data_IF_605731281314
#
_entry.id   IF_605731281314
#
_cell.length_a   1.000
_cell.length_b   1.000
_cell.length_c   1.000
_cell.angle_alpha   90.00
_cell.angle_beta   90.00
_cell.angle_gamma   90.00
#
_symmetry.space_group_name_H-M   'P 1'
#
loop_
_entity.id
_entity.type
_entity.pdbx_description
1 polymer ?
#
# COMPACT_ATOMS: atom_id res chain seq x y z
N UNK A 1 3.43 12.54 18.24
CA UNK A 1 3.99 11.89 17.26
C UNK A 1 3.69 10.36 17.32
N UNK A 2 2.36 10.06 18.09
CA UNK A 2 1.87 8.52 18.85
C UNK A 2 0.62 8.60 17.96
N UNK A 3 -0.05 9.51 17.27
CA UNK A 3 -1.74 9.77 17.90
C UNK A 3 -2.09 8.92 16.65
N UNK A 4 -1.63 8.93 15.48
CA UNK A 4 -2.24 8.00 14.35
C UNK A 4 -1.15 7.16 13.81
N UNK A 5 -1.14 5.94 14.99
CA UNK A 5 -0.72 4.83 14.72
C UNK A 5 -1.10 3.53 15.12
N UNK A 6 -1.46 2.53 14.50
CA UNK A 6 -2.53 1.67 15.08
C UNK A 6 -1.60 0.10 14.78
N UNK A 7 -1.31 -0.66 15.41
CA UNK A 7 -1.31 -1.93 15.67
C UNK A 7 -2.17 -2.98 15.49
N UNK A 8 -2.13 -3.90 14.54
CA UNK A 8 -3.22 -5.44 14.66
C UNK A 8 -2.56 -6.53 14.45
N UNK A 9 -2.86 -7.19 15.01
CA UNK A 9 -2.30 -8.81 15.22
C UNK A 9 -3.57 -9.61 14.53
N UNK A 10 -2.75 -10.60 13.67
CA UNK A 10 -3.67 -11.81 12.93
C UNK A 10 -4.04 -12.53 13.53
N UNK A 11 -5.37 -12.62 13.53
CA UNK A 11 -6.14 -14.11 14.60
C UNK A 11 -5.58 -15.45 14.36
N UNK A 12 -5.15 -16.19 15.50
CA UNK A 12 -4.77 -17.46 15.54
C UNK A 12 -3.22 -17.14 14.55
N UNK A 13 -2.77 -16.02 14.90
CA UNK A 13 -1.03 -15.88 14.20
C UNK A 13 -0.33 -14.65 14.37
N UNK A 14 -0.82 -14.37 16.22
CA UNK A 14 0.06 -13.12 16.53
C UNK A 14 1.18 -13.10 16.59
N UNK A 15 1.91 -13.66 16.09
CA UNK A 15 3.76 -13.23 16.03
C UNK A 15 3.42 -12.66 14.24
N UNK A 16 2.46 -12.74 13.20
CA UNK A 16 2.14 -11.83 12.29
C UNK A 16 1.26 -10.49 13.09
N UNK A 17 2.36 -9.56 12.43
CA UNK A 17 1.47 -8.13 12.60
C UNK A 17 1.33 -7.08 11.35
N UNK A 18 0.38 -6.71 12.01
CA UNK A 18 0.52 -5.06 11.02
C UNK A 18 0.41 -3.56 12.26
N UNK A 19 1.40 -2.97 11.59
CA UNK A 19 1.57 -1.60 12.11
C UNK A 19 1.30 -0.55 10.84
N UNK A 20 0.37 0.37 10.70
CA UNK A 20 -0.50 1.11 10.23
C UNK A 20 0.16 2.86 10.98
N UNK A 21 -0.23 3.44 9.70
CA UNK A 21 0.78 4.72 10.20
C UNK A 21 -0.31 6.20 9.31
N UNK A 22 -0.90 6.83 9.37
CA UNK A 22 -1.52 7.81 9.04
C UNK A 22 -0.84 8.67 8.76
N UNK A 23 0.16 9.62 7.49
CA UNK A 23 0.92 10.15 7.33
C UNK A 23 0.93 11.04 6.30
N UNK A 24 1.45 12.05 6.31
CA UNK A 24 1.38 13.59 5.54
C UNK A 24 0.34 14.39 5.05
N UNK A 25 1.20 15.34 4.31
CA UNK A 25 -0.31 16.27 4.29
C UNK A 25 -1.74 16.08 3.63
N UNK A 26 -1.58 14.56 3.32
CA UNK A 26 -3.39 14.48 2.86
C UNK A 26 -3.75 12.82 3.68
N UNK A 27 -3.19 12.76 4.78
CA UNK A 27 -3.44 11.65 5.77
C UNK A 27 -3.47 10.09 4.68
N UNK A 28 -1.70 10.16 4.29
CA UNK A 28 -2.00 8.16 3.09
C UNK A 28 -1.86 7.63 4.55
N UNK A 29 -2.47 6.36 4.50
CA UNK A 29 -1.57 5.35 5.10
C UNK A 29 -0.32 4.39 4.59
N UNK A 30 0.39 4.46 5.66
CA UNK A 30 1.69 3.68 5.04
C UNK A 30 1.44 2.08 6.54
N UNK A 31 2.16 0.72 5.43
CA UNK A 31 2.03 -0.44 6.57
C UNK A 31 3.14 -0.57 6.86
N UNK A 32 3.32 -1.53 7.49
CA UNK A 32 4.46 -2.25 8.09
C UNK A 32 3.86 -3.82 8.38
N UNK A 33 4.39 -4.64 7.78
CA UNK A 33 4.29 -6.14 7.41
C UNK A 33 4.65 -6.62 8.52
N UNK A 34 4.72 -7.33 9.41
CA UNK A 34 5.87 -8.39 10.47
C UNK A 34 5.58 -9.27 10.78
N UNK A 35 6.90 -10.17 10.52
CA UNK A 35 6.91 -11.58 11.49
C UNK A 35 7.92 -11.34 12.20
N UNK A 36 7.37 -11.35 13.47
CA UNK A 36 7.85 -11.39 14.61
C UNK A 36 8.78 -12.71 14.80
N UNK A 37 8.68 -13.80 14.21
CA UNK A 37 9.17 -15.10 14.75
C UNK A 37 10.17 -14.95 13.81
N UNK A 38 10.60 -15.00 12.42
CA UNK A 38 11.05 -14.56 11.48
C UNK A 38 12.18 -13.45 11.87
N UNK A 39 11.81 -12.40 12.63
CA UNK A 39 12.32 -11.02 12.52
C UNK A 39 12.30 -10.09 11.34
N UNK A 40 11.39 -10.48 10.51
CA UNK A 40 11.36 -10.09 9.25
C UNK A 40 10.49 -8.87 8.96
N UNK A 41 10.28 -7.76 8.36
CA UNK A 41 9.60 -6.72 8.21
C UNK A 41 9.87 -6.65 6.37
N UNK A 42 8.85 -5.78 5.92
CA UNK A 42 8.25 -5.56 4.88
C UNK A 42 7.04 -3.93 5.32
N UNK A 43 7.27 -2.86 4.03
CA UNK A 43 6.60 -1.39 4.27
C UNK A 43 5.41 -1.65 2.88
N UNK A 44 4.48 -1.25 3.22
CA UNK A 44 3.52 -1.35 2.15
C UNK A 44 3.28 0.38 1.84
N UNK A 45 3.87 1.18 1.03
CA UNK A 45 3.75 2.33 0.73
C UNK A 45 4.31 3.34 1.55
N UNK A 46 5.10 4.26 1.39
CA UNK A 46 6.12 5.02 2.24
C UNK A 46 5.07 6.93 2.00
N UNK A 47 4.71 6.99 3.13
CA UNK A 47 4.10 8.37 3.18
C UNK A 47 5.13 9.50 3.92
N UNK A 48 4.60 10.65 3.55
CA UNK A 48 5.56 11.49 4.25
C UNK A 48 5.66 11.38 6.14
N UNK A 49 7.19 11.30 5.83
CA UNK A 49 7.58 10.93 7.67
C UNK A 49 7.33 9.86 8.40
N UNK A 50 6.64 9.00 7.38
CA UNK A 50 6.07 7.55 7.86
C UNK A 50 7.38 6.37 8.44
N UNK A 51 8.49 6.32 7.38
CA UNK A 51 9.74 5.16 7.27
C UNK A 51 10.31 5.61 8.62
N UNK A 52 10.60 6.84 8.94
CA UNK A 52 11.44 7.58 10.03
C UNK A 52 10.58 6.37 11.60
N UNK A 53 9.17 6.34 11.99
CA UNK A 53 8.61 6.14 12.35
C UNK A 53 8.47 4.45 12.67
N UNK A 54 8.37 3.76 11.03
CA UNK A 54 8.78 2.10 11.02
C UNK A 54 9.69 1.98 11.46
N UNK A 55 11.10 2.75 11.31
CA UNK A 55 12.41 2.32 11.51
C UNK A 55 12.77 2.59 13.13
N UNK A 56 12.20 3.49 13.54
CA UNK A 56 12.32 2.97 14.97
C UNK A 56 11.48 2.17 15.68
N UNK A 57 10.44 1.60 15.20
CA UNK A 57 9.87 0.35 15.71
C UNK A 57 10.29 -0.63 15.25
N UNK A 58 10.46 -1.14 14.39
CA UNK A 58 11.78 -1.69 14.09
C UNK A 58 12.83 -2.10 14.73
N UNK A 59 13.51 -1.30 15.14
CA UNK A 59 14.68 -1.25 15.64
C UNK A 59 14.17 -1.44 17.15
N UNK A 60 13.06 -0.99 17.94
CA UNK A 60 12.97 -1.61 19.43
C UNK A 60 12.49 -2.81 19.32
N UNK A 61 12.11 -3.38 18.10
CA UNK A 61 11.19 -5.17 18.16
C UNK A 61 12.59 -6.03 17.44
N UNK A 62 13.66 -5.37 17.32
CA UNK A 62 15.18 -6.26 16.64
C UNK A 62 14.44 -6.58 14.98
N UNK A 63 13.62 -6.08 14.14
CA UNK A 63 13.15 -6.65 13.21
C UNK A 63 13.99 -5.69 11.49
N UNK A 64 14.34 -6.65 11.14
CA UNK A 64 15.13 -6.28 9.46
C UNK A 64 13.78 -5.88 8.39
N UNK A 65 13.85 -4.92 8.40
CA UNK A 65 12.91 -4.41 7.04
C UNK A 65 13.64 -4.55 5.71
N UNK A 66 13.30 -5.04 4.71
CA UNK A 66 13.81 -5.43 3.96
C UNK A 66 13.41 -4.99 2.60
N UNK A 67 12.45 -4.22 1.84
CA UNK A 67 11.86 -3.55 1.13
C UNK A 67 10.43 -2.83 1.32
N UNK A 68 10.25 -1.89 0.24
CA UNK A 68 8.94 -0.91 0.10
C UNK A 68 8.53 -2.06 -1.35
N UNK A 69 6.99 -2.11 -1.06
CA UNK A 69 5.90 -2.34 -1.63
C UNK A 69 5.39 -1.21 -2.20
N UNK A 70 5.29 -0.89 -3.31
CA UNK A 70 4.26 0.36 -4.30
C UNK A 70 3.18 -0.24 -4.01
N UNK A 71 2.10 0.44 -3.66
CA UNK A 71 0.98 0.04 -4.43
C UNK A 71 0.46 0.33 -5.91
N UNK A 72 1.09 2.22 -5.74
CA UNK A 72 1.21 2.87 -6.44
C UNK A 72 1.93 3.77 -6.58
N UNK A 73 2.35 4.81 -7.85
CA UNK A 73 3.11 5.91 -7.46
C UNK A 73 2.58 6.96 -7.67
N UNK A 74 1.78 7.69 -7.00
CA UNK A 74 1.25 9.09 -6.73
C UNK A 74 2.39 9.65 -5.30
N UNK A 75 2.48 10.74 -5.63
CA UNK A 75 3.83 11.78 -4.59
C UNK A 75 3.71 10.80 -2.70
N UNK A 76 2.16 10.95 -2.57
CA UNK A 76 2.01 10.49 -1.15
C UNK A 76 2.10 9.45 -0.34
N UNK A 77 2.21 8.36 -1.35
CA UNK A 77 2.55 6.65 -1.23
C UNK A 77 4.45 6.77 -1.47
N UNK A 78 4.68 7.59 -2.29
CA UNK A 78 6.27 7.50 -2.36
C UNK A 78 7.27 8.31 -1.97
N UNK A 79 6.61 10.07 -1.12
CA UNK A 79 7.49 10.44 -0.02
C UNK A 79 8.94 10.15 -0.06
N UNK A 80 8.42 9.25 1.07
CA UNK A 80 9.67 8.97 1.91
C UNK A 80 10.46 7.38 1.03
N UNK A 81 10.40 7.50 -0.15
CA UNK A 81 10.53 5.98 -0.96
C UNK A 81 11.83 6.21 -1.02
N UNK A 82 12.87 6.98 -1.31
CA UNK A 82 13.68 8.01 -1.28
C UNK A 82 14.92 7.43 -0.61
N UNK A 83 14.43 7.63 1.15
CA UNK A 83 14.70 7.30 2.36
C UNK A 83 14.90 5.57 2.29
N UNK A 84 13.96 4.67 2.25
CA UNK A 84 13.97 3.49 1.67
C UNK A 84 15.10 2.87 0.96
N UNK A 85 15.12 3.61 -0.08
CA UNK A 85 16.21 3.31 -1.22
C UNK A 85 17.83 3.71 -0.60
N UNK A 86 17.90 5.04 0.02
CA UNK A 86 19.20 4.92 0.79
C UNK A 86 19.41 4.04 1.93
N UNK A 87 18.54 3.56 2.24
CA UNK A 87 18.75 2.35 3.71
C UNK A 87 19.13 0.84 2.64
N UNK A 88 18.81 0.67 1.26
CA UNK A 88 19.05 -0.48 0.90
C UNK A 88 17.94 -1.30 1.44
N UNK A 89 16.70 -1.23 1.13
CA UNK A 89 15.37 -1.63 1.10
C UNK A 89 15.34 -1.82 -0.61
N UNK A 90 14.79 -3.04 -1.12
CA UNK A 90 13.82 -3.44 -1.88
C UNK A 90 13.09 -2.59 -2.39
N UNK A 91 13.20 -1.72 -3.79
CA UNK A 91 11.55 -1.32 -4.01
C UNK A 91 10.95 -1.73 -5.18
N UNK A 92 9.87 -2.00 -5.17
CA UNK A 92 9.13 -3.21 -6.01
C UNK A 92 7.95 -2.07 -6.04
N UNK A 93 7.81 -2.10 -7.28
CA UNK A 93 6.57 -1.62 -8.24
C UNK A 93 5.99 -2.08 -9.68
N UNK A 94 5.08 -1.84 -10.08
CA UNK A 94 4.20 -2.09 -11.44
C UNK A 94 4.88 -1.39 -12.37
N UNK A 95 5.26 -1.72 -13.49
CA UNK A 95 6.47 -1.14 -14.56
C UNK A 95 5.05 -0.44 -14.93
N UNK A 96 3.91 -0.21 -15.37
CA UNK A 96 3.31 0.86 -15.84
C UNK A 96 3.12 2.48 -15.22
N UNK A 97 3.63 2.31 -13.70
CA UNK A 97 3.68 3.15 -12.50
C UNK A 97 4.91 3.68 -12.23
N UNK A 98 6.34 2.66 -12.72
CA UNK A 98 7.95 3.16 -12.39
C UNK A 98 8.43 4.34 -12.83
N UNK A 99 7.54 4.72 -14.03
CA UNK A 99 8.40 6.33 -14.99
C UNK A 99 7.86 7.29 -13.47
N UNK A 100 6.78 6.86 -12.78
CA UNK A 100 7.11 8.40 -12.07
C UNK A 100 7.83 8.24 -10.65
N UNK A 101 8.64 7.18 -10.19
CA UNK A 101 9.36 7.39 -9.49
C UNK A 101 10.62 8.07 -9.86
N UNK A 102 10.86 7.66 -11.15
CA UNK A 102 12.31 8.59 -11.84
C UNK A 102 12.07 9.77 -11.88
N UNK A 103 11.15 10.47 -11.74
CA UNK A 103 10.98 11.90 -12.03
C UNK A 103 9.67 12.19 -11.15
N UNK A 104 9.06 11.61 -9.53
CA UNK A 104 8.09 12.51 -8.88
C UNK A 104 7.81 13.92 -8.89
N UNK A 105 8.62 14.86 -8.90
CA UNK A 105 8.49 15.88 -9.02
C UNK A 105 7.99 16.80 -10.46
N UNK A 106 7.91 15.92 -11.56
CA UNK A 106 6.84 16.03 -12.47
C UNK A 106 5.78 15.59 -12.63
N UNK A 107 6.13 14.67 -11.94
CA UNK A 107 4.32 13.93 -11.96
C UNK A 107 3.73 14.39 -10.69
N UNK A 108 3.84 15.21 -10.37
CA UNK A 108 3.13 16.01 -9.21
C UNK A 108 2.89 17.33 -9.20
N UNK A 109 1.23 16.98 -9.33
CA UNK A 109 0.74 18.56 -9.64
C UNK A 109 0.36 19.58 -8.81
N UNK A 110 0.89 19.26 -7.09
CA UNK A 110 0.30 20.25 -6.24
C UNK A 110 1.96 20.63 -5.16
N UNK A 111 1.96 21.74 -5.46
CA UNK A 111 2.79 22.32 -4.64
C UNK A 111 3.38 21.82 -2.92
N UNK A 112 4.58 20.98 -2.82
CA UNK A 112 4.32 20.47 -1.71
C UNK A 112 5.75 20.99 -0.88
N UNK A 113 5.09 21.19 0.58
CA UNK A 113 6.13 21.67 1.67
C UNK A 113 7.65 21.30 1.47
N UNK A 114 7.84 20.35 1.44
CA UNK A 114 9.20 19.18 1.10
C UNK A 114 9.31 18.75 0.05
N UNK A 115 10.34 18.41 -0.52
CA UNK A 115 10.71 17.90 -1.78
C UNK A 115 11.18 16.24 -1.86
N UNK A 116 10.44 16.41 -2.84
CA UNK A 116 10.22 14.74 -3.71
C UNK A 116 11.75 14.05 -4.37
N UNK A 117 12.30 13.40 -3.83
CA UNK A 117 13.56 12.51 -4.00
C UNK A 117 13.13 11.40 -5.24
N UNK A 118 14.27 11.94 -6.36
CA UNK A 118 13.69 10.48 -7.33
C UNK A 118 14.00 9.12 -6.97
N UNK A 119 13.70 8.06 -7.28
CA UNK A 119 14.04 6.82 -6.85
C UNK A 119 14.36 5.76 -7.80
N UNK A 120 15.29 4.71 -7.87
CA UNK A 120 15.97 3.57 -8.54
C UNK A 120 14.73 2.48 -7.71
N UNK A 121 13.57 1.86 -8.85
CA UNK A 121 13.28 0.82 -8.37
C UNK A 121 14.35 -0.47 -8.32
N UNK A 122 14.23 -1.50 -7.86
CA UNK A 122 14.96 -2.78 -8.02
C UNK A 122 14.43 -3.99 -8.42
N UNK A 123 12.86 -3.96 -8.26
CA UNK A 123 12.25 -5.04 -9.02
C UNK A 123 10.52 -4.46 -9.51
N UNK A 124 9.95 -5.32 -10.47
CA UNK A 124 8.93 -5.31 -11.02
C UNK A 124 8.19 -6.27 -10.15
N UNK A 125 6.82 -6.14 -10.09
CA UNK A 125 6.05 -6.79 -9.83
C UNK A 125 4.86 -6.74 -10.84
N UNK A 126 3.81 -7.87 -11.10
CA UNK A 126 2.94 -8.16 -11.86
C UNK A 126 1.93 -8.94 -11.65
N UNK A 127 0.55 -8.61 -12.12
CA UNK A 127 -0.74 -9.91 -12.22
C UNK A 127 0.11 -11.10 -11.75
N UNK A 128 -0.45 -11.29 -10.48
CA UNK A 128 -0.28 -13.07 -9.91
C UNK A 128 0.93 -13.55 -9.22
N UNK A 129 1.96 -12.53 -9.33
CA UNK A 129 2.98 -12.68 -8.63
C UNK A 129 3.07 -12.53 -7.09
N UNK A 130 3.83 -13.96 -6.52
CA UNK A 130 3.71 -13.98 -5.31
C UNK A 130 5.04 -13.27 -4.56
N UNK A 131 4.70 -11.99 -3.22
CA UNK A 131 5.61 -11.95 -2.57
C UNK A 131 5.63 -12.54 -1.04
N UNK A 132 6.83 -12.40 -0.53
CA UNK A 132 6.86 -13.16 0.88
C UNK A 132 7.34 -12.41 1.92
N UNK A 133 7.14 -12.12 3.04
CA UNK A 133 7.89 -11.90 4.09
C UNK A 133 7.65 -12.20 5.32
N UNK A 134 8.58 -13.49 5.29
CA UNK A 134 8.18 -14.38 6.77
C UNK A 134 7.06 -15.22 6.45
N UNK A 135 6.45 -15.55 7.47
CA UNK A 135 4.91 -16.07 6.95
C UNK A 135 3.77 -15.42 6.06
N UNK A 136 3.97 -14.00 6.05
CA UNK A 136 3.41 -12.97 5.08
C UNK A 136 2.99 -14.16 3.53
N UNK A 137 2.10 -14.06 2.96
CA UNK A 137 2.66 -14.66 1.83
C UNK A 137 0.98 -13.66 0.88
N UNK A 138 1.64 -12.62 0.01
CA UNK A 138 1.16 -12.15 -0.41
C UNK A 138 0.86 -12.35 -2.70
N UNK A 139 -0.53 -12.14 -3.18
CA UNK A 139 -0.56 -12.42 -4.10
C UNK A 139 -0.54 -10.68 -4.54
N UNK A 140 -0.07 -10.18 -5.90
CA UNK A 140 -0.53 -9.29 -6.25
C UNK A 140 -1.39 -9.08 -7.74
N UNK A 141 -2.40 -8.39 -7.36
CA UNK A 141 -3.81 -7.93 -8.03
C UNK A 141 -3.45 -6.65 -8.92
N UNK A 142 -3.18 -7.02 -10.33
CA UNK A 142 -3.13 -5.47 -10.94
C UNK A 142 -4.73 -4.85 -11.17
N UNK A 143 -5.05 -3.73 -10.23
CA UNK A 143 -6.22 -3.04 -10.56
C UNK A 143 -6.35 -1.67 -10.78
N UNK A 144 -6.14 -1.28 -12.12
CA UNK A 144 -5.65 -0.15 -12.61
C UNK A 144 -6.68 0.42 -12.81
N UNK A 145 -6.90 2.00 -12.61
CA UNK A 145 -7.77 2.89 -13.04
C UNK A 145 -7.64 4.08 -11.93
N UNK A 146 -7.08 3.82 -10.85
CA UNK A 146 -6.34 5.10 -10.00
C UNK A 146 -5.64 5.88 -10.97
N UNK A 147 -4.46 4.81 -10.70
CA UNK A 147 -2.89 5.18 -11.79
C UNK A 147 -3.45 3.83 -12.54
N UNK A 148 -2.61 3.58 -13.68
CA UNK A 148 -2.33 2.63 -14.96
C UNK A 148 -1.44 1.34 -14.29
N UNK A 149 -1.27 1.63 -13.54
CA UNK A 149 0.09 0.55 -12.54
C UNK A 149 -0.71 0.39 -11.25
N UNK A 150 -1.66 0.43 -11.00
CA UNK A 150 -2.29 0.25 -9.82
C UNK A 150 -2.23 -1.23 -9.03
N UNK A 151 -1.83 -1.63 -7.99
CA UNK A 151 -1.86 -3.07 -7.86
C UNK A 151 -2.34 -3.20 -5.96
N UNK A 152 -3.32 -4.26 -5.78
CA UNK A 152 -3.43 -4.80 -4.48
C UNK A 152 -2.63 -5.74 -4.10
N UNK A 153 -1.98 -6.08 -2.68
CA UNK A 153 -1.59 -6.67 -2.33
C UNK A 153 -2.39 -7.69 -1.40
N UNK A 154 -3.30 -9.09 -1.73
CA UNK A 154 -3.70 -10.25 -1.32
C UNK A 154 -3.00 -11.23 -0.43
N UNK A 155 -3.44 -10.96 1.18
CA UNK A 155 -3.25 -12.52 1.82
C UNK A 155 -4.34 -13.12 1.90
N UNK A 156 -5.03 -14.38 1.27
CA UNK A 156 -6.16 -14.93 1.68
C UNK A 156 -5.75 -16.08 2.61
N UNK A 157 -4.58 -16.56 3.25
CA UNK A 157 -4.66 -16.73 4.38
C UNK A 157 -4.80 -16.52 5.35
N UNK A 158 -4.26 -15.50 5.19
CA UNK A 158 -4.80 -14.11 6.35
C UNK A 158 -5.95 -13.42 6.52
N UNK A 159 -6.58 -13.13 5.47
CA UNK A 159 -7.47 -12.34 5.06
C UNK A 159 -7.62 -11.01 5.03
N UNK A 160 -6.31 -10.87 4.72
CA UNK A 160 -6.11 -9.33 4.46
C UNK A 160 -5.89 -8.82 3.02
N UNK A 161 -5.94 -7.26 2.79
CA UNK A 161 -5.75 -6.94 1.35
C UNK A 161 -5.75 -5.32 1.73
N UNK A 162 -4.38 -5.21 1.21
CA UNK A 162 -3.69 -3.70 1.32
C UNK A 162 -3.81 -3.05 -0.15
N UNK A 163 -5.08 -2.22 0.28
CA UNK A 163 -5.89 -2.06 -1.65
C UNK A 163 -5.15 -0.49 -2.20
N UNK A 164 -4.44 0.21 -1.41
CA UNK A 164 -4.13 1.31 -2.08
C UNK A 164 -5.03 2.42 -2.27
N UNK A 165 -5.26 2.91 -3.72
CA UNK A 165 -6.37 3.79 -3.95
C UNK A 165 -7.34 3.29 -4.68
N UNK A 166 -7.19 2.26 -4.41
CA UNK A 166 -8.01 1.02 -5.15
C UNK A 166 -9.80 1.34 -4.77
N UNK A 167 -9.80 0.50 -3.75
CA UNK A 167 -10.64 0.81 -2.49
C UNK A 167 -10.86 1.28 -1.43
N UNK A 168 -11.73 2.03 -0.80
CA UNK A 168 -11.87 3.26 0.16
C UNK A 168 -13.21 2.22 0.96
N UNK A 169 -13.35 2.65 2.78
CA UNK A 169 -14.65 2.58 3.02
C UNK A 169 -15.62 3.87 2.79
N UNK A 170 -16.83 2.81 1.98
CA UNK A 170 -17.53 3.81 1.32
C UNK A 170 -17.22 4.33 0.20
N UNK A 171 -15.86 4.08 -0.58
CA UNK A 171 -15.70 4.95 -1.50
C UNK A 171 -14.62 4.61 -2.61
N UNK A 172 -13.55 5.01 -3.49
CA UNK A 172 -12.94 4.32 -4.38
C UNK A 172 -11.86 5.87 -4.74
N UNK A 173 -11.05 5.06 -5.36
CA UNK A 173 -9.93 6.08 -5.65
C UNK A 173 -10.53 7.34 -7.02
N UNK A 174 -9.33 8.21 -7.15
CA UNK A 174 -10.34 9.10 -7.34
C UNK A 174 -9.87 8.38 -9.05
N UNK A 175 -9.92 8.83 -10.23
CA UNK A 175 -9.47 9.28 -11.75
C UNK A 175 -9.31 9.90 -12.60
N UNK A 176 -9.82 11.04 -11.82
CA UNK A 176 -8.94 12.95 -12.54
C UNK A 176 -7.75 13.04 -13.37
N UNK A 177 -6.62 12.57 -12.14
CA UNK A 177 -5.24 12.69 -12.67
C UNK A 177 -4.91 11.86 -13.67
N UNK A 178 -3.82 12.49 -14.50
CA UNK A 178 -3.00 12.02 -15.28
C UNK A 178 -2.75 10.04 -14.68
N UNK A 179 -3.37 9.19 -15.84
CA UNK A 179 -3.04 7.90 -15.73
C UNK A 179 -4.69 7.11 -15.14
N UNK A 180 -5.52 8.19 -14.84
CA UNK A 180 -7.06 7.76 -14.08
C UNK A 180 -7.98 7.21 -15.51
N UNK A 181 -8.39 6.53 -14.79
CA UNK A 181 -9.76 6.11 -15.69
C UNK A 181 -10.78 5.48 -15.21
N UNK A 182 -12.29 6.06 -14.62
CA UNK A 182 -13.30 5.56 -13.89
C UNK A 182 -13.59 3.95 -14.02
N UNK A 183 -13.70 3.61 -15.85
CA UNK A 183 -14.60 2.57 -15.89
C UNK A 183 -13.64 1.91 -15.90
N UNK A 184 -12.37 1.80 -15.88
CA UNK A 184 -11.43 0.81 -15.88
C UNK A 184 -11.10 0.40 -14.56
N UNK A 185 -11.15 1.48 -13.20
CA UNK A 185 -11.18 1.68 -12.15
C UNK A 185 -11.92 0.66 -11.28
N UNK A 186 -13.79 0.80 -11.94
CA UNK A 186 -15.22 0.23 -11.47
C UNK A 186 -14.49 -1.45 -11.82
N UNK A 187 -14.04 -1.52 -13.23
CA UNK A 187 -13.77 -3.17 -13.75
C UNK A 187 -13.14 -3.87 -12.63
N UNK A 188 -11.57 -3.08 -12.50
CA UNK A 188 -10.72 -3.84 -11.61
C UNK A 188 -11.24 -4.33 -10.34
N UNK A 189 -12.05 -3.33 -9.87
CA UNK A 189 -12.77 -3.70 -8.46
C UNK A 189 -13.62 -4.70 -8.79
N UNK A 190 -14.75 -4.53 -9.23
CA UNK A 190 -15.78 -6.12 -9.85
C UNK A 190 -15.46 -6.99 -9.67
N UNK A 191 -14.20 -7.23 -10.56
CA UNK A 191 -13.28 -8.80 -11.13
C UNK A 191 -12.63 -9.01 -10.57
N UNK A 192 -11.76 -8.09 -9.59
CA UNK A 192 -10.67 -8.83 -8.88
C UNK A 192 -10.78 -8.30 -7.40
N UNK A 193 -11.70 -7.97 -6.83
CA UNK A 193 -12.16 -7.46 -5.30
C UNK A 193 -13.32 -7.74 -4.80
N UNK A 194 -14.80 -7.83 -5.65
CA UNK A 194 -16.00 -8.08 -5.21
C UNK A 194 -15.65 -9.83 -5.19
N UNK A 195 -14.94 -10.24 -5.47
CA UNK A 195 -14.62 -12.20 -5.44
C UNK A 195 -13.83 -12.81 -4.39
N UNK A 196 -13.50 -11.73 -3.94
CA UNK A 196 -13.33 -12.37 -2.68
C UNK A 196 -13.80 -12.76 -1.17
N UNK A 197 -13.51 -13.03 -0.59
CA UNK A 197 -14.20 -13.12 0.55
C UNK A 197 -14.62 -12.19 1.21
N UNK A 198 -15.93 -12.21 1.79
CA UNK A 198 -16.68 -11.11 2.51
C UNK A 198 -15.78 -10.45 3.34
N UNK A 199 -15.71 -12.01 3.85
CA UNK A 199 -14.87 -11.27 5.62
C UNK A 199 -13.34 -10.54 5.56
N UNK A 200 -12.92 -10.42 4.41
CA UNK A 200 -11.48 -9.71 4.53
C UNK A 200 -11.43 -8.52 4.50
N UNK A 201 -10.41 -8.00 5.26
CA UNK A 201 -10.37 -6.77 6.02
C UNK A 201 -9.13 -6.13 4.74
N UNK A 202 -9.59 -4.95 4.73
CA UNK A 202 -9.13 -4.01 3.43
C UNK A 202 -8.60 -3.10 4.61
N UNK A 203 -7.07 -2.89 3.97
CA UNK A 203 -6.39 -1.99 4.47
C UNK A 203 -6.05 -1.06 2.87
N UNK A 204 -6.43 0.30 3.25
CA UNK A 204 -6.78 1.09 1.86
C UNK A 204 -6.18 2.12 1.96
N UNK A 205 -5.32 2.60 0.81
CA UNK A 205 -4.22 4.13 0.86
C UNK A 205 -4.63 5.13 1.80
N UNK A 206 -6.17 5.17 2.22
CA UNK A 206 -6.43 6.46 2.70
C UNK A 206 -8.33 5.95 3.53
N UNK A 207 -7.94 6.87 4.83
CA UNK A 207 -9.26 6.77 5.78
C UNK A 207 -8.83 5.40 6.63
N UNK A 208 -10.26 4.67 7.15
CA UNK A 208 -10.65 3.50 7.72
C UNK A 208 -10.34 2.32 7.23
N UNK A 209 -10.32 1.05 7.92
CA UNK A 209 -10.45 -0.19 7.49
C UNK A 209 -11.80 -0.26 7.21
N UNK A 210 -11.94 -1.35 6.29
CA UNK A 210 -13.43 -2.10 5.94
C UNK A 210 -13.21 -3.04 5.40
N UNK A 211 -14.15 -3.80 4.95
CA UNK A 211 -14.59 -4.97 4.46
C UNK A 211 -15.08 -5.31 2.85
N UNK A 212 -14.62 -6.85 2.27
CA UNK A 212 -15.08 -6.80 1.19
C UNK A 212 -16.61 -6.78 0.87
N UNK A 213 -16.86 -7.64 2.12
CA UNK A 213 -18.40 -7.54 2.30
C UNK A 213 -19.59 -5.98 2.72
N UNK A 214 -18.57 -5.09 3.50
CA UNK A 214 -19.17 -3.99 3.74
C UNK A 214 -19.57 -3.04 2.12
N UNK A 215 -18.11 -3.17 1.26
CA UNK A 215 -17.99 -2.58 0.08
C UNK A 215 -19.05 -3.14 -0.55
N UNK A 216 -19.01 -4.39 -1.21
CA UNK A 216 -19.98 -5.26 -1.84
C UNK A 216 -21.69 -4.36 -1.41
N UNK A 217 -22.12 -4.12 -0.17
CA UNK A 217 -23.25 -3.94 0.05
C UNK A 217 -23.68 -2.74 0.48
N UNK A 218 -22.48 -1.75 0.63
CA UNK A 218 -22.85 -0.13 1.38
C UNK A 218 -21.92 1.12 -0.15
N UNK A 219 -21.18 0.52 -0.60
CA UNK A 219 -20.37 1.20 -1.35
C UNK A 219 -21.25 1.89 -2.56
N UNK A 220 -21.44 3.09 -2.61
CA UNK A 220 -22.57 3.60 -3.72
C UNK A 220 -21.92 3.96 -4.94
N UNK A 221 -20.36 3.71 -5.06
CA UNK A 221 -19.46 3.52 -6.60
C UNK A 221 -19.89 1.79 -7.35
N UNK A 222 -20.19 0.97 -6.22
CA UNK A 222 -20.50 -0.45 -6.53
C UNK A 222 -21.65 -0.81 -7.05
N UNK A 223 -22.99 -0.04 -6.55
CA UNK A 223 -24.21 -0.13 -6.75
C UNK A 223 -24.62 -0.16 -8.38
#
# INVERSE_FOLDING_TARGET
MMENMNLYSIPNAEYLQILSIEAGPVATNGYMLMDMQSKSAIIIDAPHESVKVFESYAVEKELKISALWLTHTHWDHTADAELCAKKGMDILVHPLDAYRLLDQAAHTVWPLPFKLGNVQYTGIIEQGDILTCGDWTCEVLHTPGHTEGGVCFVDLKHSCIFAGDTLFAGSIGRTDLPGGDMDTLLASIKKSLLNLPEDMIVFPGHGPLTTIGDEQENNPFLQ
#
